data_IF_887836825108
#
_entry.id   IF_887836825108
#
_cell.length_a   1.000
_cell.length_b   1.000
_cell.length_c   1.000
_cell.angle_alpha   90.00
_cell.angle_beta   90.00
_cell.angle_gamma   90.00
#
_symmetry.space_group_name_H-M   'P 1'
#
loop_
_entity.id
_entity.type
_entity.pdbx_description
1 polymer ?
#
# COMPACT_ATOMS: atom_id res chain seq x y z
N UNK A 1 35.13 -55.70 -13.20
CA UNK A 1 34.79 -55.94 -11.58
C UNK A 1 34.92 -54.59 -10.40
N UNK A 2 33.54 -54.36 -10.68
CA UNK A 2 32.67 -52.61 -10.18
C UNK A 2 32.59 -52.53 -9.00
N UNK A 3 32.97 -52.81 -8.17
CA UNK A 3 32.17 -52.05 -6.70
C UNK A 3 31.85 -51.69 -6.52
N UNK A 4 30.50 -51.49 -5.69
CA UNK A 4 29.94 -49.79 -5.40
C UNK A 4 30.29 -48.98 -4.51
N UNK A 5 30.59 -47.63 -4.85
CA UNK A 5 30.55 -46.86 -4.25
C UNK A 5 29.75 -46.24 -3.39
N UNK A 6 28.76 -46.85 -3.05
CA UNK A 6 27.48 -46.47 -2.48
C UNK A 6 27.14 -46.51 -1.13
N UNK A 7 27.74 -47.49 -0.62
CA UNK A 7 27.78 -47.36 1.05
C UNK A 7 29.04 -46.94 1.93
N UNK A 8 29.97 -45.72 1.23
CA UNK A 8 30.95 -45.05 2.14
C UNK A 8 30.73 -44.13 2.59
N UNK A 9 29.58 -43.78 2.26
CA UNK A 9 29.13 -41.93 2.57
C UNK A 9 27.97 -42.02 3.89
N UNK A 10 27.73 -42.74 4.34
CA UNK A 10 26.15 -42.93 5.25
C UNK A 10 27.04 -43.43 6.56
N UNK A 11 28.05 -44.22 7.17
CA UNK A 11 29.24 -43.89 8.33
C UNK A 11 29.69 -43.43 8.77
N UNK A 12 29.69 -41.72 8.48
CA UNK A 12 30.50 -40.44 8.68
C UNK A 12 29.22 -39.73 9.21
N UNK A 13 28.25 -39.45 8.70
CA UNK A 13 27.46 -38.68 9.50
C UNK A 13 26.99 -38.85 11.15
N UNK A 14 27.84 -38.91 12.43
CA UNK A 14 27.31 -39.21 13.48
C UNK A 14 26.05 -39.16 13.81
N UNK A 15 24.84 -39.73 14.49
CA UNK A 15 23.74 -39.81 15.14
C UNK A 15 23.48 -38.07 15.90
N UNK A 16 23.94 -37.33 15.25
CA UNK A 16 23.38 -35.87 15.84
C UNK A 16 22.32 -36.02 15.65
N UNK A 17 21.31 -35.10 17.21
CA UNK A 17 19.76 -34.93 16.53
C UNK A 17 19.28 -34.07 15.62
N UNK A 18 18.88 -34.20 14.90
CA UNK A 18 17.64 -33.41 14.12
C UNK A 18 17.80 -31.77 14.05
N UNK A 19 18.00 -30.63 13.83
CA UNK A 19 18.26 -29.09 14.11
C UNK A 19 16.42 -29.25 14.25
N UNK A 20 15.68 -28.46 14.89
CA UNK A 20 14.47 -27.59 15.19
C UNK A 20 14.44 -26.77 13.43
N UNK A 21 13.10 -27.01 12.98
CA UNK A 21 13.06 -25.84 11.74
C UNK A 21 13.59 -24.51 12.03
N UNK A 22 13.76 -23.78 11.53
CA UNK A 22 14.67 -22.48 11.70
C UNK A 22 13.50 -21.69 12.30
N UNK A 23 12.60 -21.58 11.44
CA UNK A 23 11.41 -20.95 11.85
C UNK A 23 10.15 -21.16 11.37
N UNK A 24 8.81 -20.73 11.90
CA UNK A 24 7.76 -20.67 11.42
C UNK A 24 6.81 -19.33 11.37
N UNK A 25 6.18 -19.31 10.61
CA UNK A 25 5.94 -17.34 10.42
C UNK A 25 4.69 -17.76 10.37
N UNK A 26 3.78 -16.95 11.42
CA UNK A 26 2.14 -16.89 11.43
C UNK A 26 1.94 -15.63 11.57
N UNK A 27 0.74 -15.01 11.42
CA UNK A 27 -0.03 -13.78 11.87
C UNK A 27 0.34 -13.67 13.32
N UNK A 28 0.79 -12.35 13.55
CA UNK A 28 0.46 -11.92 14.71
C UNK A 28 -0.70 -11.39 15.69
N UNK A 29 -1.64 -11.79 14.65
CA UNK A 29 -3.14 -11.34 14.86
C UNK A 29 -3.59 -12.30 14.36
N UNK A 30 -5.02 -12.93 14.79
CA UNK A 30 -6.24 -13.71 13.71
C UNK A 30 -7.59 -13.66 14.52
N UNK A 31 -8.57 -13.71 13.81
CA UNK A 31 -9.89 -13.95 14.53
C UNK A 31 -10.35 -15.19 15.08
N UNK A 32 -11.06 -15.30 15.92
CA UNK A 32 -11.90 -16.94 15.93
C UNK A 32 -12.82 -16.84 14.64
N UNK A 33 -12.66 -18.26 14.60
CA UNK A 33 -13.41 -18.61 13.55
C UNK A 33 -12.47 -18.35 12.29
N UNK A 34 -11.44 -17.32 11.73
CA UNK A 34 -11.25 -17.35 10.59
C UNK A 34 -9.56 -18.07 10.77
N UNK A 35 -9.26 -18.63 9.35
CA UNK A 35 -8.07 -19.97 9.05
C UNK A 35 -7.12 -19.04 9.53
N UNK A 36 -6.10 -19.47 9.33
CA UNK A 36 -4.55 -18.72 10.06
C UNK A 36 -3.33 -19.89 8.90
N UNK A 37 -2.57 -19.21 8.08
CA UNK A 37 -1.54 -20.10 7.57
C UNK A 37 -0.53 -19.79 8.61
N UNK A 38 0.46 -21.10 8.55
CA UNK A 38 1.70 -21.00 9.58
C UNK A 38 2.23 -21.77 8.14
N UNK A 39 3.77 -20.53 7.85
CA UNK A 39 4.74 -21.09 6.49
C UNK A 39 5.72 -21.82 7.53
N UNK A 40 5.85 -22.75 7.36
CA UNK A 40 7.28 -23.39 8.02
C UNK A 40 8.50 -23.55 6.97
N UNK A 41 9.72 -23.56 7.79
CA UNK A 41 11.10 -23.76 6.57
C UNK A 41 12.00 -24.68 7.32
N UNK A 42 12.58 -25.67 6.48
CA UNK A 42 13.26 -26.88 6.45
C UNK A 42 14.29 -26.40 7.35
N UNK A 43 14.30 -27.45 8.39
CA UNK A 43 16.29 -27.56 9.19
C UNK A 43 17.17 -27.60 8.07
N UNK A 44 18.07 -27.08 8.36
CA UNK A 44 19.03 -26.77 7.00
C UNK A 44 20.50 -28.41 7.20
N UNK A 45 20.36 -29.32 8.16
CA UNK A 45 20.75 -30.48 8.18
C UNK A 45 19.71 -31.52 8.17
N UNK A 46 18.40 -30.84 7.32
CA UNK A 46 17.38 -32.53 7.29
C UNK A 46 17.50 -33.46 6.31
N UNK A 47 17.52 -34.70 6.29
CA UNK A 47 17.68 -36.10 5.17
C UNK A 47 16.67 -35.87 4.72
N UNK A 48 15.72 -35.60 3.28
CA UNK A 48 14.37 -35.53 2.83
C UNK A 48 14.38 -37.31 3.06
N UNK A 49 13.03 -38.18 2.77
CA UNK A 49 11.74 -37.32 2.67
C UNK A 49 11.68 -36.60 4.01
N UNK A 50 10.98 -35.42 4.67
CA UNK A 50 11.05 -34.41 5.53
C UNK A 50 9.38 -34.41 5.82
N UNK A 51 8.83 -35.00 7.23
CA UNK A 51 7.60 -34.09 7.76
C UNK A 51 7.67 -33.46 8.86
N UNK A 52 6.42 -32.66 8.80
CA UNK A 52 6.03 -31.35 10.09
C UNK A 52 5.25 -31.73 10.99
N UNK A 53 5.25 -31.49 12.27
CA UNK A 53 4.04 -31.24 13.17
C UNK A 53 4.21 -30.34 13.59
N UNK A 54 3.06 -29.49 13.87
CA UNK A 54 2.67 -28.20 14.14
C UNK A 54 1.96 -27.89 15.49
N UNK A 55 2.09 -27.73 16.65
CA UNK A 55 1.19 -27.52 17.71
C UNK A 55 0.79 -26.25 18.02
N UNK A 56 -0.17 -25.74 17.62
CA UNK A 56 -1.18 -24.77 17.58
C UNK A 56 -1.26 -23.95 19.13
N UNK A 57 -1.18 -24.26 20.18
CA UNK A 57 -0.83 -23.67 21.15
C UNK A 57 -2.48 -23.74 22.15
N UNK A 58 -3.35 -24.00 21.32
CA UNK A 58 -5.04 -23.87 21.60
C UNK A 58 -5.31 -25.50 22.29
N UNK A 59 -4.36 -26.42 22.24
CA UNK A 59 -4.42 -27.98 23.08
C UNK A 59 -4.39 -28.77 21.31
N UNK A 60 -4.12 -28.00 20.21
CA UNK A 60 -4.65 -28.86 19.09
C UNK A 60 -3.26 -29.19 18.53
N UNK A 61 -2.94 -29.94 17.62
CA UNK A 61 -1.45 -30.38 17.75
C UNK A 61 -1.81 -31.36 15.73
N UNK A 62 -1.52 -30.53 14.99
CA UNK A 62 -1.48 -31.53 13.76
C UNK A 62 -0.61 -32.77 13.66
N UNK A 63 -1.20 -33.92 13.15
CA UNK A 63 -0.26 -35.06 13.01
C UNK A 63 0.27 -35.01 12.10
N UNK A 64 1.64 -35.33 11.67
CA UNK A 64 2.95 -35.61 11.26
C UNK A 64 2.35 -35.64 9.45
N UNK A 65 2.73 -34.59 9.04
CA UNK A 65 2.51 -34.20 7.29
C UNK A 65 3.12 -35.57 6.78
N UNK A 66 2.53 -35.58 5.58
CA UNK A 66 2.55 -36.56 4.56
C UNK A 66 4.39 -36.70 4.45
N UNK A 67 5.32 -37.48 4.08
CA UNK A 67 6.51 -37.06 3.67
C UNK A 67 7.40 -36.35 2.33
N UNK A 68 7.73 -35.21 2.96
CA UNK A 68 7.86 -34.25 1.78
C UNK A 68 9.43 -34.40 1.42
N UNK A 69 9.47 -34.53 -0.59
CA UNK A 69 10.53 -35.02 -1.03
C UNK A 69 11.66 -33.78 -1.34
N UNK A 70 11.25 -32.69 -1.41
CA UNK A 70 11.87 -31.04 -1.39
C UNK A 70 12.05 -30.63 -0.28
N UNK A 71 13.02 -29.74 -0.07
CA UNK A 71 13.32 -28.60 0.97
C UNK A 71 12.24 -27.27 0.59
N UNK A 72 10.96 -27.15 0.67
CA UNK A 72 10.21 -26.45 0.34
C UNK A 72 9.55 -25.75 1.27
N UNK A 73 9.38 -24.84 1.83
CA UNK A 73 8.16 -24.11 2.30
C UNK A 73 6.98 -24.72 2.32
N UNK A 74 6.21 -24.92 3.62
CA UNK A 74 4.93 -25.84 4.04
C UNK A 74 4.07 -24.93 4.67
N UNK A 75 3.14 -24.57 3.93
CA UNK A 75 1.59 -23.92 4.69
C UNK A 75 1.11 -24.77 5.17
N UNK A 76 0.64 -24.92 6.30
CA UNK A 76 -0.84 -25.20 6.94
C UNK A 76 -1.42 -24.60 7.71
N UNK A 77 -3.00 -24.68 8.09
CA UNK A 77 -3.76 -24.23 8.43
C UNK A 77 -4.71 -24.24 9.66
N UNK A 78 -4.93 -23.37 10.32
CA UNK A 78 -5.66 -23.68 11.57
C UNK A 78 -6.30 -22.51 11.81
N UNK A 79 -8.15 -22.43 12.68
CA UNK A 79 -8.77 -22.24 13.32
C UNK A 79 -9.38 -21.78 14.57
N UNK A 80 -8.83 -20.98 15.00
CA UNK A 80 -9.20 -20.62 16.93
C UNK A 80 -10.64 -20.40 17.01
N UNK A 81 -11.14 -21.49 17.96
CA UNK A 81 -12.27 -21.28 18.53
C UNK A 81 -12.54 -20.25 19.18
N UNK A 82 -11.47 -19.89 20.25
CA UNK A 82 -12.00 -18.96 21.41
C UNK A 82 -10.43 -17.59 20.95
N UNK A 83 -10.86 -16.23 21.83
CA UNK A 83 -10.11 -15.47 21.78
C UNK A 83 -8.49 -15.65 22.52
N UNK A 84 -7.62 -15.79 22.72
CA UNK A 84 -6.48 -15.31 23.61
C UNK A 84 -5.40 -15.60 22.99
N UNK A 85 -3.65 -15.63 23.66
CA UNK A 85 -2.68 -15.86 23.05
C UNK A 85 -2.31 -17.31 22.95
N UNK A 86 -1.58 -17.36 21.87
CA UNK A 86 -1.66 -18.74 21.17
C UNK A 86 -0.33 -18.45 20.92
N UNK A 87 0.66 -19.92 21.41
CA UNK A 87 2.14 -20.09 21.19
C UNK A 87 2.27 -21.09 20.20
N UNK A 88 2.00 -20.80 18.79
CA UNK A 88 2.29 -21.68 17.34
C UNK A 88 3.80 -21.86 17.62
N UNK A 89 4.40 -23.67 17.94
CA UNK A 89 5.44 -24.15 17.50
C UNK A 89 5.50 -25.34 16.58
N UNK A 90 7.01 -25.71 15.89
CA UNK A 90 6.80 -27.14 14.91
C UNK A 90 8.25 -27.69 15.33
N UNK A 91 7.85 -28.85 15.10
CA UNK A 91 9.00 -29.83 14.90
C UNK A 91 9.59 -30.64 13.55
N UNK A 92 10.30 -31.58 13.35
CA UNK A 92 10.65 -32.10 12.26
C UNK A 92 11.16 -33.39 12.32
N UNK A 93 10.82 -34.30 11.53
CA UNK A 93 11.30 -36.01 11.46
C UNK A 93 11.46 -35.95 10.03
N UNK A 94 12.85 -36.70 9.74
CA UNK A 94 13.35 -36.77 8.77
C UNK A 94 13.19 -38.29 8.15
N UNK A 95 13.82 -38.76 7.15
CA UNK A 95 13.41 -40.29 6.54
C UNK A 95 14.68 -41.02 7.42
N UNK A 96 15.53 -40.67 8.48
CA UNK A 96 16.25 -41.49 9.35
C UNK A 96 15.73 -41.52 10.58
N UNK A 97 14.14 -41.56 10.77
CA UNK A 97 13.26 -41.43 11.68
C UNK A 97 14.17 -40.58 13.11
N UNK A 98 15.06 -39.08 12.59
CA UNK A 98 15.55 -38.59 13.77
C UNK A 98 14.55 -37.54 13.95
N UNK A 99 13.99 -37.61 15.41
CA UNK A 99 13.03 -35.96 15.43
C UNK A 99 13.82 -34.91 16.16
N UNK A 100 13.32 -33.92 15.62
CA UNK A 100 14.32 -32.33 15.79
C UNK A 100 13.25 -32.51 17.74
N UNK A 101 13.83 -31.45 18.20
CA UNK A 101 13.25 -30.43 19.18
C UNK A 101 12.34 -29.95 18.42
N UNK A 102 11.04 -29.38 19.58
CA UNK A 102 10.29 -27.92 18.73
C UNK A 102 11.13 -26.64 18.54
N UNK A 103 11.03 -26.03 17.50
CA UNK A 103 11.54 -25.00 17.16
C UNK A 103 10.80 -23.95 18.03
N UNK A 104 11.69 -22.82 18.16
CA UNK A 104 10.89 -21.30 18.96
C UNK A 104 9.44 -21.39 18.65
N UNK A 105 8.89 -20.76 19.65
CA UNK A 105 7.47 -20.76 19.59
C UNK A 105 7.31 -19.03 18.85
N UNK A 106 6.37 -19.26 18.26
CA UNK A 106 5.76 -17.65 18.03
C UNK A 106 4.02 -17.68 18.34
N UNK A 107 4.09 -16.42 18.87
CA UNK A 107 3.08 -16.05 19.79
C UNK A 107 2.45 -15.26 18.07
N UNK A 108 0.76 -16.13 18.73
CA UNK A 108 -0.34 -15.73 17.53
C UNK A 108 -1.24 -14.65 18.72
N UNK A 109 -1.73 -13.24 18.55
CA UNK A 109 -3.11 -12.99 19.54
C UNK A 109 -4.41 -12.61 18.28
N UNK A 110 -5.10 -14.01 19.57
CA UNK A 110 -6.64 -14.17 18.39
C UNK A 110 -7.39 -13.38 19.00
N UNK A 111 -8.58 -12.77 18.51
CA UNK A 111 -9.03 -11.50 18.97
C UNK A 111 -10.93 -11.90 18.99
N UNK A 112 -11.62 -11.57 19.60
CA UNK A 112 -13.42 -11.82 19.96
C UNK A 112 -13.46 -10.82 18.78
N UNK A 113 -13.16 -9.84 18.50
CA UNK A 113 -13.80 -8.67 17.26
C UNK A 113 -12.83 -9.48 15.93
N UNK A 114 -13.59 -9.47 14.63
CA UNK A 114 -13.08 -9.57 13.48
C UNK A 114 -12.29 -8.13 13.07
N UNK A 115 -11.45 -8.49 12.69
CA UNK A 115 -10.11 -7.75 11.76
C UNK A 115 -10.66 -6.80 10.49
N UNK A 116 -11.86 -7.62 9.57
CA UNK A 116 -12.41 -7.01 8.93
C UNK A 116 -14.17 -6.76 9.45
N UNK A 117 -14.21 -5.09 9.66
CA UNK A 117 -15.27 -4.29 10.19
C UNK A 117 -16.47 -4.49 9.14
N UNK A 118 -16.33 -4.66 7.94
CA UNK A 118 -17.34 -4.45 7.32
C UNK A 118 -16.85 -4.43 5.65
N UNK A 119 -17.99 -4.33 4.32
CA UNK A 119 -17.96 -3.98 3.04
C UNK A 119 -18.84 -3.84 3.08
N UNK A 120 -19.02 -2.18 1.99
CA UNK A 120 -19.57 -1.33 1.58
C UNK A 120 -19.72 -1.78 -0.04
N UNK A 121 -21.33 -2.86 -0.50
CA UNK A 121 -21.15 -2.82 -1.68
C UNK A 121 -21.52 -1.65 -2.67
N UNK A 122 -20.45 -2.05 -4.01
CA UNK A 122 -20.96 -0.86 -5.25
C UNK A 122 -21.30 -1.74 -6.14
N UNK A 123 -21.37 -1.26 -7.47
CA UNK A 123 -22.37 -1.80 -8.77
C UNK A 123 -21.00 -2.30 -9.51
N UNK A 124 -19.89 -1.43 -9.15
CA UNK A 124 -18.55 -1.26 -10.41
C UNK A 124 -17.22 -1.24 -9.35
N UNK A 125 -16.00 -1.70 -10.08
CA UNK A 125 -15.21 -1.66 -9.26
C UNK A 125 -14.49 -0.32 -8.69
N UNK A 126 -13.71 -0.15 -7.33
CA UNK A 126 -13.16 0.75 -6.84
C UNK A 126 -11.86 0.71 -6.78
N UNK A 127 -10.92 1.44 -7.75
CA UNK A 127 -9.86 2.44 -8.03
C UNK A 127 -9.96 2.86 -7.19
N UNK A 128 -10.53 4.19 -7.29
CA UNK A 128 -10.02 5.20 -6.13
C UNK A 128 -10.03 5.01 -4.92
N UNK A 129 -9.14 5.85 -4.00
CA UNK A 129 -8.67 5.40 -2.95
C UNK A 129 -9.79 6.42 -2.18
N UNK A 130 -10.18 5.53 -1.12
CA UNK A 130 -11.53 6.25 -0.39
C UNK A 130 -11.01 7.56 0.39
N UNK A 131 -11.56 9.07 0.44
CA UNK A 131 -11.07 9.45 1.34
C UNK A 131 -11.82 9.73 2.35
N UNK A 132 -11.53 10.47 3.49
CA UNK A 132 -12.81 10.78 4.66
C UNK A 132 -12.57 12.09 5.13
N UNK A 133 -13.44 12.81 5.75
CA UNK A 133 -13.78 14.12 6.19
C UNK A 133 -12.99 14.19 7.51
N UNK A 134 -13.20 15.52 8.38
CA UNK A 134 -13.08 15.34 10.07
C UNK A 134 -13.54 14.77 10.93
N UNK A 135 -15.02 14.30 10.35
CA UNK A 135 -15.85 13.78 11.66
C UNK A 135 -16.06 12.18 10.59
N UNK A 136 -15.06 11.69 9.80
CA UNK A 136 -14.72 10.35 9.04
C UNK A 136 -15.84 9.69 8.47
N UNK A 137 -16.11 10.65 7.60
CA UNK A 137 -17.49 10.60 6.75
C UNK A 137 -16.63 9.99 5.47
N UNK A 138 -16.77 8.70 4.84
CA UNK A 138 -16.04 8.48 3.37
C UNK A 138 -16.88 8.87 2.49
N UNK A 139 -15.48 8.75 1.34
CA UNK A 139 -16.29 9.60 0.13
C UNK A 139 -15.30 8.87 -1.12
N UNK A 140 -16.02 7.92 -2.18
CA UNK A 140 -15.49 7.29 -2.93
C UNK A 140 -16.21 6.99 -4.14
N UNK A 141 -14.92 7.00 -5.42
CA UNK A 141 -15.60 6.92 -6.70
C UNK A 141 -15.52 5.51 -7.32
N UNK A 142 -16.42 4.82 -8.24
CA UNK A 142 -16.16 3.96 -8.92
C UNK A 142 -16.02 4.30 -10.32
N UNK A 143 -15.29 2.67 -11.03
CA UNK A 143 -15.32 3.19 -12.63
C UNK A 143 -16.97 3.21 -13.26
N UNK A 144 -18.50 2.90 -12.84
CA UNK A 144 -19.45 3.49 -13.62
C UNK A 144 -19.91 5.19 -13.62
N UNK A 145 -18.92 5.80 -12.52
CA UNK A 145 -18.90 6.88 -12.63
C UNK A 145 -19.91 7.31 -11.34
N UNK A 146 -19.79 6.13 -10.30
CA UNK A 146 -20.87 6.70 -9.51
C UNK A 146 -19.80 7.53 -8.18
N UNK A 147 -19.93 8.59 -7.23
CA UNK A 147 -19.59 8.69 -6.16
C UNK A 147 -20.12 8.63 -5.07
N UNK A 148 -19.75 8.04 -4.01
CA UNK A 148 -20.33 7.76 -2.52
C UNK A 148 -20.43 8.42 -1.29
N UNK A 149 -21.30 9.30 -0.89
CA UNK A 149 -20.81 8.87 0.36
C UNK A 149 -21.38 8.40 1.02
N UNK A 150 -20.24 7.71 2.50
CA UNK A 150 -20.59 6.50 3.36
C UNK A 150 -20.67 7.07 4.66
N UNK A 151 -21.41 6.29 5.60
CA UNK A 151 -21.48 6.72 7.08
C UNK A 151 -20.52 5.62 7.24
N UNK A 152 -19.40 5.72 8.08
CA UNK A 152 -18.27 5.05 8.82
C UNK A 152 -18.90 4.34 10.18
N UNK A 153 -20.00 4.73 10.67
CA UNK A 153 -20.63 3.83 12.01
C UNK A 153 -21.71 2.16 11.21
N UNK A 154 -22.70 2.53 10.35
CA UNK A 154 -22.91 1.86 9.56
C UNK A 154 -22.85 1.03 8.20
N UNK A 155 -21.77 1.86 7.63
CA UNK A 155 -21.57 1.35 6.32
C UNK A 155 -22.67 1.41 5.33
N UNK A 156 -23.54 2.29 5.95
CA UNK A 156 -24.80 2.74 4.87
C UNK A 156 -24.08 4.16 4.37
N UNK A 157 -24.95 3.91 2.74
CA UNK A 157 -25.07 5.13 1.74
C UNK A 157 -25.63 6.42 2.12
N UNK A 158 -24.85 7.39 2.61
CA UNK A 158 -25.47 8.65 3.13
C UNK A 158 -26.14 9.68 2.19
N UNK A 159 -25.68 9.50 0.68
CA UNK A 159 -25.91 9.44 -1.01
C UNK A 159 -25.05 9.51 -1.82
N UNK A 160 -25.46 9.69 -2.88
CA UNK A 160 -24.69 9.22 -4.20
C UNK A 160 -24.67 10.29 -5.45
N UNK A 161 -23.57 10.54 -6.00
CA UNK A 161 -23.80 11.89 -7.09
C UNK A 161 -23.22 10.99 -8.35
N UNK A 162 -23.60 11.00 -9.85
CA UNK A 162 -22.86 10.33 -10.93
C UNK A 162 -22.40 11.43 -11.72
N UNK A 163 -20.98 11.43 -11.66
CA UNK A 163 -20.48 11.89 -13.36
C UNK A 163 -20.94 10.62 -14.46
N UNK A 164 -20.62 11.31 -15.42
CA UNK A 164 -20.75 10.90 -16.79
C UNK A 164 -19.76 9.47 -17.27
N UNK A 165 -18.41 8.98 -16.16
CA UNK A 165 -17.55 8.28 -16.76
C UNK A 165 -16.77 8.19 -15.29
N UNK A 166 -16.03 6.77 -15.62
CA UNK A 166 -15.15 6.72 -14.24
C UNK A 166 -14.34 7.49 -13.64
N UNK A 167 -14.52 7.51 -11.96
CA UNK A 167 -13.59 8.46 -11.17
C UNK A 167 -12.90 7.19 -10.63
N UNK A 168 -11.22 7.65 -10.83
CA UNK A 168 -10.17 6.90 -10.85
C UNK A 168 -9.29 7.59 -9.39
N UNK A 169 -9.13 8.68 -9.67
CA UNK A 169 -8.84 9.79 -9.04
C UNK A 169 -9.25 9.85 -7.25
N UNK A 170 -8.89 9.98 -6.17
CA UNK A 170 -10.13 10.15 -4.68
C UNK A 170 -9.81 11.51 -4.89
N UNK A 171 -10.88 11.90 -3.83
CA UNK A 171 -11.40 13.58 -3.44
C UNK A 171 -10.69 13.95 -2.72
N UNK A 172 -9.67 15.14 -2.87
CA UNK A 172 -9.14 16.53 -2.27
C UNK A 172 -10.44 16.54 -1.51
N UNK A 173 -10.67 16.71 0.09
CA UNK A 173 -11.53 17.46 0.79
C UNK A 173 -10.93 18.48 1.60
N UNK A 174 -11.66 19.68 1.48
CA UNK A 174 -11.50 20.74 2.20
C UNK A 174 -11.98 21.52 2.99
N UNK A 175 -12.85 21.53 4.64
CA UNK A 175 -14.33 21.99 5.19
C UNK A 175 -15.63 21.20 4.21
N UNK A 176 -16.24 21.68 3.89
CA UNK A 176 -17.22 21.68 3.34
C UNK A 176 -17.52 21.04 1.89
N UNK A 177 -16.26 21.34 1.41
CA UNK A 177 -15.88 20.57 -0.32
C UNK A 177 -14.95 19.60 -0.52
N UNK A 178 -15.50 18.98 -1.74
CA UNK A 178 -15.15 17.79 -2.17
C UNK A 178 -14.74 17.99 -3.46
N UNK A 179 -13.38 17.55 -3.80
CA UNK A 179 -13.05 17.64 -5.10
C UNK A 179 -12.65 16.76 -5.69
N UNK A 180 -12.66 16.10 -6.96
CA UNK A 180 -12.74 14.65 -7.80
C UNK A 180 -12.35 15.01 -9.15
N UNK A 181 -11.65 14.21 -10.02
CA UNK A 181 -11.43 14.32 -11.38
C UNK A 181 -12.61 13.38 -11.64
N UNK A 182 -13.25 13.00 -13.02
CA UNK A 182 -13.87 12.28 -13.64
C UNK A 182 -12.93 11.62 -15.14
N UNK A 183 -13.15 11.05 -15.63
CA UNK A 183 -13.08 10.70 -17.28
C UNK A 183 -13.56 11.02 -18.45
N UNK A 184 -14.50 11.87 -18.21
CA UNK A 184 -15.38 12.91 -18.85
C UNK A 184 -15.27 14.07 -18.93
N UNK A 185 -13.63 14.26 -18.34
CA UNK A 185 -13.38 15.52 -18.83
C UNK A 185 -13.25 16.50 -17.70
N UNK A 186 -14.10 16.07 -16.80
CA UNK A 186 -14.43 17.36 -15.75
C UNK A 186 -14.01 17.09 -14.38
N UNK A 187 -13.60 18.08 -13.82
CA UNK A 187 -13.22 18.45 -12.65
C UNK A 187 -14.18 18.97 -11.82
N UNK A 188 -14.65 18.03 -10.94
CA UNK A 188 -16.32 18.16 -9.88
C UNK A 188 -15.89 19.08 -8.82
N UNK A 189 -16.89 19.57 -8.21
CA UNK A 189 -17.06 20.89 -7.09
C UNK A 189 -18.50 19.66 -6.28
N UNK A 190 -18.41 19.35 -4.72
CA UNK A 190 -19.38 19.12 -4.91
C UNK A 190 -19.62 19.59 -2.97
N UNK A 191 -20.40 19.77 -2.24
CA UNK A 191 -20.86 20.04 -1.02
C UNK A 191 -21.01 17.95 0.09
N UNK A 192 -20.41 18.37 0.99
CA UNK A 192 -20.28 17.65 2.00
C UNK A 192 -21.55 16.65 2.22
N UNK A 193 -22.98 17.44 1.82
CA UNK A 193 -24.00 16.64 1.42
C UNK A 193 -24.22 16.42 -0.06
N UNK A 194 -23.51 16.35 -0.80
CA UNK A 194 -23.88 15.40 -2.49
C UNK A 194 -24.60 16.69 -3.03
N UNK A 195 -24.59 18.00 -2.87
CA UNK A 195 -25.08 19.14 -4.08
C UNK A 195 -23.64 19.56 -4.83
N UNK A 196 -23.92 19.38 -5.80
CA UNK A 196 -22.66 20.00 -6.91
C UNK A 196 -23.01 21.44 -7.13
N UNK A 197 -22.14 21.85 -6.72
CA UNK A 197 -21.39 23.22 -6.05
C UNK A 197 -21.12 24.25 -7.68
N UNK A 198 -20.44 23.31 -8.27
CA UNK A 198 -19.60 23.25 -9.81
C UNK A 198 -19.38 22.31 -10.67
N UNK A 199 -19.11 22.19 -11.82
CA UNK A 199 -17.84 21.69 -12.65
C UNK A 199 -17.74 22.43 -13.67
N UNK A 200 -16.18 22.32 -14.23
CA UNK A 200 -15.11 22.95 -15.19
C UNK A 200 -14.77 21.55 -15.80
N UNK A 201 -15.01 21.72 -17.15
CA UNK A 201 -14.22 20.76 -18.45
C UNK A 201 -13.17 21.26 -18.55
N UNK A 202 -12.33 20.46 -18.17
CA UNK A 202 -10.65 20.74 -18.35
C UNK A 202 -10.13 20.09 -20.18
N UNK A 203 -10.83 19.96 -20.66
CA UNK A 203 -11.18 19.22 -22.26
C UNK A 203 -10.33 17.91 -22.71
N UNK A 204 -9.84 16.55 -21.34
CA UNK A 204 -9.37 16.30 -21.36
C UNK A 204 -9.49 14.93 -19.84
N UNK A 205 -9.43 13.63 -20.18
CA UNK A 205 -9.65 12.75 -18.79
C UNK A 205 -8.54 13.50 -17.92
N UNK A 206 -9.29 13.09 -16.79
CA UNK A 206 -8.62 13.31 -15.44
C UNK A 206 -8.69 11.87 -14.24
N UNK A 207 -7.46 11.52 -14.05
CA UNK A 207 -6.98 10.44 -13.79
C UNK A 207 -6.28 10.44 -12.14
N UNK A 208 -5.73 11.85 -12.07
CA UNK A 208 -5.12 12.53 -10.89
C UNK A 208 -6.12 12.59 -9.79
N UNK A 209 -6.02 12.56 -8.59
CA UNK A 209 -6.46 13.17 -7.51
C UNK A 209 -5.97 14.85 -7.56
N UNK A 210 -7.03 15.66 -6.86
CA UNK A 210 -6.96 17.52 -7.06
C UNK A 210 -5.72 17.43 -5.91
N UNK A 211 -4.67 18.30 -6.10
CA UNK A 211 -4.45 18.92 -4.87
C UNK A 211 -4.08 20.28 -4.62
N UNK A 212 -4.81 20.98 -2.96
CA UNK A 212 -5.39 22.13 -2.55
C UNK A 212 -4.03 22.50 -1.67
N UNK A 213 -3.96 24.12 -2.42
CA UNK A 213 -3.00 25.15 -2.15
C UNK A 213 -3.83 25.51 -0.53
N UNK A 214 -2.65 25.82 0.22
CA UNK A 214 -3.63 26.71 1.33
C UNK A 214 -4.65 28.30 1.07
N UNK A 215 -4.26 28.67 -0.09
CA UNK A 215 -5.42 30.12 -0.51
C UNK A 215 -6.36 28.63 -0.96
N UNK A 216 -6.83 27.82 -1.28
CA UNK A 216 -7.68 27.11 -1.76
C UNK A 216 -7.71 26.62 -3.14
N UNK A 217 -6.71 27.14 -3.82
CA UNK A 217 -6.53 27.12 -5.44
C UNK A 217 -6.63 25.77 -5.22
N UNK A 218 -7.31 24.86 -6.44
CA UNK A 218 -7.28 23.59 -6.66
C UNK A 218 -6.16 23.35 -7.89
N UNK A 219 -5.83 22.29 -7.69
CA UNK A 219 -4.47 22.01 -9.06
C UNK A 219 -4.63 20.45 -9.11
N UNK A 220 -4.86 20.12 -10.60
CA UNK A 220 -5.13 18.94 -11.08
C UNK A 220 -4.42 19.03 -12.40
N UNK A 221 -4.07 17.69 -12.72
CA UNK A 221 -3.86 17.38 -14.42
C UNK A 221 -4.74 16.82 -14.97
N UNK A 222 -4.72 16.68 -16.28
CA UNK A 222 -5.47 15.78 -16.90
C UNK A 222 -4.30 14.73 -17.90
N UNK A 223 -4.45 14.01 -18.15
CA UNK A 223 -4.26 12.51 -19.00
C UNK A 223 -2.83 13.16 -20.40
N UNK A 224 -3.64 14.08 -20.94
CA UNK A 224 -2.75 15.03 -21.97
C UNK A 224 -1.78 15.61 -21.57
N UNK A 225 -1.75 15.88 -20.15
CA UNK A 225 -0.13 16.48 -19.89
C UNK A 225 -0.59 18.11 -19.57
N UNK A 226 -1.82 18.46 -19.19
CA UNK A 226 -2.40 19.92 -18.99
C UNK A 226 -2.53 19.81 -17.14
N UNK A 227 -1.48 20.77 -16.85
CA UNK A 227 -1.71 21.09 -15.33
C UNK A 227 -2.72 22.25 -15.29
N UNK A 228 -3.47 22.30 -14.53
CA UNK A 228 -4.35 23.74 -14.44
C UNK A 228 -4.75 23.72 -12.99
N UNK A 229 -4.59 24.94 -12.64
CA UNK A 229 -5.20 25.80 -11.80
C UNK A 229 -6.43 26.32 -11.49
N UNK A 230 -7.28 26.12 -10.25
CA UNK A 230 -8.42 26.60 -10.43
C UNK A 230 -8.94 27.40 -9.32
N UNK A 231 -9.36 28.22 -8.87
CA UNK A 231 -10.04 28.78 -7.60
C UNK A 231 -11.23 28.08 -7.06
N UNK A 232 -11.45 28.13 -5.87
CA UNK A 232 -12.92 27.99 -5.08
C UNK A 232 -14.18 27.72 -6.25
N UNK A 233 -13.89 28.74 -6.60
CA UNK A 233 -15.74 29.28 -7.08
C UNK A 233 -15.76 28.33 -9.03
N UNK A 234 -14.51 27.40 -9.45
CA UNK A 234 -14.39 27.11 -10.30
C UNK A 234 -13.63 28.12 -11.62
N UNK A 235 -13.46 28.87 -11.21
CA UNK A 235 -12.65 29.47 -12.56
C UNK A 235 -11.28 29.44 -12.59
N UNK A 236 -10.71 28.63 -13.52
CA UNK A 236 -9.75 28.79 -14.08
C UNK A 236 -8.63 29.83 -13.81
N UNK A 237 -7.67 29.92 -12.95
CA UNK A 237 -6.64 30.77 -12.81
C UNK A 237 -5.69 30.89 -13.95
N UNK A 238 -4.83 29.75 -14.04
CA UNK A 238 -3.79 29.67 -15.23
C UNK A 238 -4.04 27.83 -15.51
N UNK A 239 -3.23 27.87 -17.02
CA UNK A 239 -2.47 26.07 -16.96
C UNK A 239 -1.31 26.20 -17.16
N UNK A 240 -0.70 25.06 -17.17
CA UNK A 240 0.53 24.98 -18.18
C UNK A 240 0.47 23.73 -18.84
N UNK A 241 1.15 23.41 -20.18
CA UNK A 241 1.60 22.23 -20.61
C UNK A 241 2.56 21.16 -20.12
N UNK A 242 2.84 20.52 -19.71
CA UNK A 242 3.85 19.91 -20.10
C UNK A 242 4.57 18.78 -21.46
N UNK A 243 5.42 18.46 -21.52
CA UNK A 243 5.66 18.12 -22.43
C UNK A 243 4.72 16.25 -22.63
N UNK A 244 4.50 15.66 -21.65
CA UNK A 244 3.86 14.32 -22.05
C UNK A 244 2.83 14.52 -21.08
N UNK A 245 1.90 13.21 -20.77
CA UNK A 245 1.04 13.10 -19.80
C UNK A 245 1.22 13.18 -18.49
N UNK A 246 0.17 13.66 -17.73
CA UNK A 246 0.63 13.91 -16.02
C UNK A 246 -0.21 12.80 -15.08
N UNK A 247 0.16 11.39 -15.67
CA UNK A 247 -0.15 10.53 -14.77
C UNK A 247 0.16 10.65 -13.52
N UNK A 248 1.04 11.20 -12.52
CA UNK A 248 0.97 11.45 -11.04
C UNK A 248 0.23 12.57 -10.85
N UNK A 249 -0.62 12.74 -9.45
CA UNK A 249 -1.28 13.54 -8.69
C UNK A 249 -0.68 14.66 -8.79
N UNK A 250 -0.97 15.83 -8.51
CA UNK A 250 -0.27 17.38 -8.55
C UNK A 250 0.09 17.08 -6.49
N UNK A 251 0.98 17.59 -6.40
CA UNK A 251 1.54 18.18 -5.12
C UNK A 251 1.62 19.72 -4.54
N UNK A 252 1.03 19.94 -3.23
CA UNK A 252 1.69 21.37 -2.73
C UNK A 252 2.66 21.37 -1.56
N UNK A 253 3.77 21.65 -1.70
CA UNK A 253 4.79 21.85 -1.33
C UNK A 253 4.53 23.00 -0.08
N UNK A 254 5.76 23.06 1.49
CA UNK A 254 4.95 24.11 2.53
C UNK A 254 5.09 25.54 2.21
N UNK A 255 5.81 25.64 0.74
CA UNK A 255 5.90 27.22 0.42
C UNK A 255 4.96 27.34 -0.27
N UNK A 256 3.91 26.55 -0.79
CA UNK A 256 2.56 26.70 -2.06
C UNK A 256 3.35 26.48 -3.26
N UNK A 257 4.40 26.05 -3.47
CA UNK A 257 5.19 25.50 -4.71
C UNK A 257 4.36 24.19 -5.74
N UNK A 258 4.14 24.27 -6.32
CA UNK A 258 3.23 22.77 -7.22
C UNK A 258 4.20 22.23 -7.56
N UNK A 259 4.25 21.09 -7.61
CA UNK A 259 4.75 19.65 -8.30
C UNK A 259 3.63 18.96 -8.97
N UNK A 260 4.27 17.95 -9.93
CA UNK A 260 3.45 17.41 -10.96
C UNK A 260 4.67 16.68 -11.65
N UNK A 261 4.15 15.51 -11.72
CA UNK A 261 4.79 14.41 -12.49
C UNK A 261 4.63 14.44 -14.08
N UNK A 262 5.74 14.09 -14.94
CA UNK A 262 5.15 13.50 -16.12
C UNK A 262 6.57 13.09 -16.87
N UNK A 263 6.69 13.24 -17.99
CA UNK A 263 8.30 13.26 -18.62
C UNK A 263 9.60 13.76 -17.99
N UNK A 264 8.68 14.56 -16.87
CA UNK A 264 9.98 15.16 -15.51
C UNK A 264 9.41 15.26 -14.24
N UNK A 265 9.75 15.49 -13.32
CA UNK A 265 9.11 16.37 -12.29
C UNK A 265 9.15 17.83 -12.03
N UNK A 266 8.29 18.90 -12.43
CA UNK A 266 8.16 19.87 -12.72
C UNK A 266 8.00 20.76 -11.34
N UNK A 267 8.26 21.66 -11.11
CA UNK A 267 7.79 22.61 -9.62
C UNK A 267 7.59 23.93 -10.10
N UNK A 268 6.34 24.72 -9.82
CA UNK A 268 5.93 25.83 -10.17
C UNK A 268 5.52 26.55 -9.08
N UNK A 269 5.71 27.91 -9.28
CA UNK A 269 4.99 29.19 -7.92
C UNK A 269 3.47 28.65 -8.18
N UNK A 270 2.81 29.04 -6.90
CA UNK A 270 1.56 29.56 -6.93
C UNK A 270 0.59 30.58 -8.31
N UNK A 271 1.69 30.83 -9.43
CA UNK A 271 1.23 32.22 -10.81
C UNK A 271 1.21 31.12 -11.71
N UNK A 272 2.18 29.62 -11.29
CA UNK A 272 1.89 29.30 -12.65
C UNK A 272 3.09 29.68 -13.51
N UNK A 273 4.12 29.90 -12.80
CA UNK A 273 5.46 30.21 -13.78
C UNK A 273 6.38 28.59 -12.94
N UNK A 274 7.06 27.99 -14.01
CA UNK A 274 7.75 27.12 -13.62
C UNK A 274 9.12 27.33 -12.90
N UNK A 275 9.94 26.71 -12.01
CA UNK A 275 10.67 27.11 -11.34
C UNK A 275 12.03 26.31 -12.02
N UNK A 276 11.79 24.99 -11.70
CA UNK A 276 12.47 24.32 -12.35
C UNK A 276 12.22 22.82 -13.03
N UNK A 277 12.52 22.12 -13.49
CA UNK A 277 12.30 20.61 -14.10
C UNK A 277 13.57 19.56 -14.28
N UNK A 278 13.00 18.32 -13.73
CA UNK A 278 13.78 17.83 -13.44
C UNK A 278 13.58 16.58 -14.23
N UNK A 279 14.08 15.57 -15.21
CA UNK A 279 14.18 14.70 -16.01
C UNK A 279 15.23 13.58 -16.01
N UNK A 280 14.82 12.66 -15.41
CA UNK A 280 15.54 11.36 -15.16
C UNK A 280 16.71 11.29 -16.25
N UNK A 281 18.19 10.79 -16.16
CA UNK A 281 19.27 10.56 -17.22
C UNK A 281 18.76 9.63 -18.29
N UNK A 282 18.26 8.55 -18.07
CA UNK A 282 17.69 7.77 -19.03
C UNK A 282 16.84 8.08 -20.10
N UNK A 283 15.44 9.43 -19.43
CA UNK A 283 14.39 9.75 -19.86
C UNK A 283 13.01 8.96 -20.31
N UNK A 284 13.00 7.98 -19.07
CA UNK A 284 11.97 7.57 -18.45
C UNK A 284 10.72 8.10 -17.33
N UNK A 285 9.70 7.80 -17.52
CA UNK A 285 8.54 8.48 -16.73
C UNK A 285 8.65 8.86 -15.51
N UNK A 286 8.12 9.85 -15.02
CA UNK A 286 7.94 9.93 -13.18
C UNK A 286 6.51 9.33 -13.13
N UNK A 287 5.97 8.28 -13.23
CA UNK A 287 4.63 8.09 -12.90
C UNK A 287 4.23 8.51 -11.51
N UNK A 288 5.01 8.12 -10.53
CA UNK A 288 4.47 7.88 -9.41
C UNK A 288 4.39 10.35 -8.35
N UNK A 289 3.25 9.76 -8.09
CA UNK A 289 3.26 11.15 -7.60
C UNK A 289 4.24 11.78 -6.78
N UNK A 290 4.55 13.19 -6.59
CA UNK A 290 6.34 13.74 -6.34
C UNK A 290 5.42 13.49 -4.59
N UNK A 291 6.33 13.68 -3.89
CA UNK A 291 6.43 13.73 -2.59
C UNK A 291 7.49 14.46 -1.29
N UNK A 292 6.49 15.53 -0.80
CA UNK A 292 7.49 16.77 -0.63
C UNK A 292 7.80 17.35 1.04
N UNK A 293 8.71 17.31 1.31
CA UNK A 293 8.70 17.31 2.94
C UNK A 293 8.83 18.21 3.19
N UNK A 294 8.72 18.71 4.50
CA UNK A 294 9.07 20.31 5.49
C UNK A 294 9.75 21.18 5.01
N UNK A 295 10.87 20.25 4.41
CA UNK A 295 12.43 21.25 4.17
C UNK A 295 12.58 21.39 2.82
N UNK A 296 11.85 20.79 1.71
CA UNK A 296 11.30 21.29 0.43
C UNK A 296 12.06 20.02 -0.33
N UNK A 297 12.28 18.95 0.57
CA UNK A 297 13.15 17.86 -0.45
C UNK A 297 12.04 17.02 -1.26
N UNK A 298 12.15 17.04 -2.46
CA UNK A 298 11.26 15.85 -3.29
C UNK A 298 11.68 14.76 -3.06
N UNK A 299 10.79 13.85 -3.00
CA UNK A 299 10.91 11.93 -3.53
C UNK A 299 10.03 11.49 -4.67
N UNK A 300 10.61 11.41 -5.51
CA UNK A 300 9.78 10.68 -6.99
C UNK A 300 10.16 9.25 -7.49
N UNK A 301 9.31 8.53 -7.98
CA UNK A 301 9.78 7.01 -7.93
C UNK A 301 9.55 7.17 -9.55
N UNK A 302 10.39 6.51 -10.58
CA UNK A 302 10.60 6.61 -12.11
C UNK A 302 10.46 5.23 -12.52
N UNK A 303 9.90 5.14 -14.16
CA UNK A 303 9.97 3.84 -14.73
C UNK A 303 11.12 3.61 -14.75
N UNK A 304 12.35 3.95 -14.49
CA UNK A 304 14.02 3.31 -15.01
C UNK A 304 14.41 2.81 -13.30
N UNK A 305 13.28 2.38 -12.49
CA UNK A 305 13.55 1.74 -11.32
C UNK A 305 14.78 2.56 -9.93
N UNK A 306 14.41 3.87 -10.38
CA UNK A 306 14.93 4.04 -9.40
C UNK A 306 14.42 4.99 -8.82
N UNK A 307 13.59 5.63 -7.25
CA UNK A 307 13.97 6.59 -6.75
C UNK A 307 14.50 7.44 -6.17
N UNK A 308 13.75 8.42 -6.80
CA UNK A 308 14.67 10.05 -7.20
C UNK A 308 14.41 10.71 -5.60
N UNK A 309 15.66 11.70 -5.07
CA UNK A 309 15.49 12.82 -4.64
C UNK A 309 16.59 13.81 -4.63
N UNK A 310 15.59 14.85 -4.35
CA UNK A 310 15.74 16.43 -5.15
C UNK A 310 15.85 16.98 -4.00
N UNK A 311 16.75 18.07 -4.26
CA UNK A 311 16.41 19.58 -3.96
C UNK A 311 15.05 20.60 -3.92
N UNK A 312 14.97 21.36 -3.32
CA UNK A 312 14.03 22.35 -3.06
C UNK A 312 14.44 23.26 -4.44
N UNK A 313 15.28 23.16 -4.77
CA UNK A 313 15.96 23.85 -6.46
C UNK A 313 16.24 23.14 -7.55
N UNK A 314 15.59 21.96 -7.36
CA UNK A 314 15.23 20.70 -8.68
C UNK A 314 17.07 19.63 -8.45
N UNK A 315 17.83 20.05 -8.11
CA UNK A 315 18.95 19.22 -8.20
C UNK A 315 18.80 18.31 -7.83
N UNK A 316 19.01 17.29 -8.32
CA UNK A 316 19.40 15.94 -8.08
C UNK A 316 20.22 15.50 -6.65
N UNK A 317 19.95 14.83 -5.11
CA UNK A 317 20.68 15.34 -4.27
C UNK A 317 21.43 13.55 -4.46
N UNK A 318 20.42 12.80 -4.40
CA UNK A 318 21.00 11.12 -4.81
C UNK A 318 19.81 10.97 -5.67
N UNK A 319 19.88 9.11 -5.96
CA UNK A 319 19.19 8.48 -6.76
C UNK A 319 19.51 6.66 -6.17
N UNK A 320 18.63 6.45 -5.47
CA UNK A 320 18.58 4.34 -5.52
C UNK A 320 17.71 3.63 -6.06
N UNK A 321 18.40 2.71 -6.85
CA UNK A 321 17.97 1.91 -7.40
C UNK A 321 16.61 0.84 -6.60
N UNK A 322 15.75 0.23 -7.12
CA UNK A 322 14.94 -0.84 -6.18
C UNK A 322 16.00 -1.94 -6.36
N UNK A 323 15.70 -3.12 -5.49
CA UNK A 323 16.12 -4.53 -5.76
C UNK A 323 16.01 -5.32 -6.73
N UNK A 324 15.07 -5.35 -7.58
CA UNK A 324 14.80 -6.00 -8.86
C UNK A 324 14.94 -5.17 -9.99
N UNK A 325 15.52 -3.55 -10.16
CA UNK A 325 15.27 -2.89 -11.02
C UNK A 325 14.21 -2.40 -11.86
N UNK A 326 12.98 -2.69 -11.25
CA UNK A 326 11.79 -2.34 -12.16
C UNK A 326 10.73 -0.79 -11.89
N UNK A 327 10.11 -0.89 -12.37
CA UNK A 327 9.25 0.89 -12.07
C UNK A 327 8.98 0.48 -10.93
N UNK A 328 8.98 2.08 -10.63
CA UNK A 328 8.09 2.74 -9.43
C UNK A 328 7.18 3.84 -9.75
N UNK A 329 5.70 3.02 -9.26
CA UNK A 329 4.87 3.47 -9.86
C UNK A 329 4.15 4.36 -8.76
N UNK A 330 4.15 3.83 -7.36
CA UNK A 330 3.11 4.49 -6.15
C UNK A 330 3.70 5.35 -5.46
N UNK A 331 3.34 6.40 -4.90
CA UNK A 331 3.51 7.25 -4.16
C UNK A 331 4.05 6.84 -3.21
N UNK A 332 5.23 7.40 -3.03
CA UNK A 332 5.81 7.27 -2.11
C UNK A 332 5.54 7.63 -0.21
N UNK A 333 5.67 7.17 0.73
CA UNK A 333 5.07 7.76 2.20
C UNK A 333 6.79 7.46 2.99
N UNK A 334 6.38 8.26 4.15
CA UNK A 334 7.03 8.28 4.91
C UNK A 334 6.33 7.44 6.32
N UNK A 335 7.23 6.27 6.54
CA UNK A 335 6.78 5.44 7.94
C UNK A 335 7.44 6.44 9.37
N UNK A 336 7.06 6.36 10.80
CA UNK A 336 7.31 6.76 11.91
C UNK A 336 8.79 6.58 12.25
N UNK A 337 9.28 5.66 11.42
CA UNK A 337 11.11 5.32 11.75
C UNK A 337 11.83 6.13 10.80
N UNK A 338 11.14 6.95 10.07
CA UNK A 338 11.75 7.98 8.94
C UNK A 338 12.47 6.88 7.97
N UNK A 339 11.56 6.04 7.90
CA UNK A 339 11.95 5.56 6.75
C UNK A 339 10.93 5.64 5.41
N UNK A 340 11.39 5.09 4.03
CA UNK A 340 10.58 5.71 2.65
C UNK A 340 10.11 4.64 2.59
N UNK A 341 8.73 3.74 2.32
CA UNK A 341 7.94 2.92 1.68
C UNK A 341 7.17 2.90 0.57
N UNK A 342 7.54 2.27 -0.46
CA UNK A 342 6.90 2.70 -1.69
C UNK A 342 7.08 0.86 -2.28
N UNK A 343 6.10 0.75 -3.50
CA UNK A 343 6.02 -0.80 -4.16
C UNK A 343 6.85 -0.24 -5.21
N UNK A 344 7.08 -1.22 -6.49
CA UNK A 344 7.24 -1.37 -7.67
C UNK A 344 6.74 -2.62 -8.44
N UNK A 345 6.81 -2.97 -9.64
CA UNK A 345 6.06 -3.65 -10.16
C UNK A 345 6.79 -4.80 -10.59
N UNK A 346 7.91 -5.06 -9.54
CA UNK A 346 8.42 -6.65 -9.32
C UNK A 346 8.38 -7.47 -8.38
N UNK A 347 6.90 -6.90 -7.80
CA UNK A 347 6.38 -7.51 -6.97
C UNK A 347 6.66 -7.06 -5.06
N UNK A 348 7.26 -6.15 -5.19
CA UNK A 348 7.95 -5.98 -3.67
C UNK A 348 7.40 -4.46 -3.44
N UNK A 349 6.98 -4.17 -2.10
CA UNK A 349 7.19 -3.33 -1.13
C UNK A 349 8.74 -2.96 -1.00
N UNK A 350 8.66 -1.92 -0.87
CA UNK A 350 10.23 -1.45 -0.37
C UNK A 350 10.55 -0.93 0.86
N UNK A 351 11.54 -0.67 1.60
CA UNK A 351 11.64 0.41 2.62
C UNK A 351 13.34 0.79 1.84
N UNK A 352 13.35 2.24 2.29
CA UNK A 352 14.44 2.76 2.60
C UNK A 352 15.04 3.71 3.41
N UNK A 353 15.68 3.43 4.74
CA UNK A 353 15.80 4.11 5.87
C UNK A 353 16.65 5.21 4.90
N UNK A 354 16.68 6.12 5.70
CA UNK A 354 17.73 7.90 5.67
C UNK A 354 18.62 7.20 4.94
N UNK A 355 20.05 6.44 5.47
CA UNK A 355 21.21 6.22 5.08
C UNK A 355 21.39 5.17 4.01
N UNK A 356 20.14 4.40 4.47
CA UNK A 356 20.65 3.01 3.51
C UNK A 356 19.77 2.77 1.70
N UNK A 357 20.62 1.35 1.31
CA UNK A 357 19.60 1.00 -0.11
C UNK A 357 18.70 0.79 0.18
N UNK A 358 17.21 0.91 -0.63
CA UNK A 358 16.02 -0.32 -0.93
C UNK A 358 16.78 -1.29 -0.42
N UNK A 359 15.66 -1.96 0.46
CA UNK A 359 15.30 -3.35 1.29
C UNK A 359 14.25 -3.85 0.60
N UNK A 360 14.13 -5.08 0.34
CA UNK A 360 12.94 -5.51 0.10
C UNK A 360 11.94 -5.74 1.41
N UNK A 361 10.92 -5.22 2.08
CA UNK A 361 10.24 -5.17 2.99
C UNK A 361 8.80 -5.82 3.31
N UNK A 362 8.09 -6.48 1.82
CA UNK A 362 7.55 -7.45 1.53
C UNK A 362 7.54 -7.79 0.19
N UNK A 363 7.71 -9.16 0.14
CA UNK A 363 7.32 -9.58 -1.43
C UNK A 363 6.07 -10.09 -1.90
N UNK A 364 5.30 -9.67 -2.70
CA UNK A 364 4.10 -10.02 -3.16
C UNK A 364 3.85 -11.11 -4.16
N UNK A 365 2.84 -11.57 -4.67
CA UNK A 365 2.34 -11.94 -5.65
C UNK A 365 2.01 -11.43 -6.93
N UNK A 366 2.26 -10.17 -7.02
CA UNK A 366 1.63 -9.54 -8.05
C UNK A 366 2.37 -7.83 -7.85
N UNK A 367 2.34 -7.26 -8.87
CA UNK A 367 2.63 -5.81 -8.86
C UNK A 367 2.46 -5.22 -7.22
N UNK A 368 2.74 -4.28 -7.03
CA UNK A 368 2.57 -2.71 -6.29
C UNK A 368 2.61 -1.97 -6.69
N UNK A 369 1.24 -1.44 -7.10
CA UNK A 369 0.97 -0.18 -7.91
C UNK A 369 0.15 1.29 -6.87
N UNK A 370 -0.17 0.20 -5.78
CA UNK A 370 -1.10 1.16 -4.62
C UNK A 370 0.27 2.14 -3.69
N UNK A 371 0.01 2.79 -3.23
CA UNK A 371 1.22 3.56 -1.78
C UNK A 371 0.56 2.65 -1.13
N UNK A 372 1.53 2.39 0.32
CA UNK A 372 1.25 1.82 1.59
C UNK A 372 0.58 2.96 2.61
N UNK A 373 0.16 2.71 3.32
CA UNK A 373 -0.10 3.42 4.71
C UNK A 373 0.44 3.42 5.70
N UNK A 374 0.78 4.21 6.68
CA UNK A 374 1.39 3.75 7.98
C UNK A 374 0.75 4.62 9.36
N UNK A 375 0.34 3.34 10.13
CA UNK A 375 -0.59 3.80 11.39
C UNK A 375 1.16 4.56 12.73
N UNK A 376 0.24 5.39 13.65
CA UNK A 376 0.96 5.77 14.13
C UNK A 376 1.53 5.29 15.37
N UNK A 377 1.59 3.97 15.72
CA UNK A 377 2.37 2.63 15.70
C UNK A 377 3.31 1.57 15.07
N UNK A 378 3.22 2.65 13.56
CA UNK A 378 4.57 2.02 12.98
C UNK A 378 3.65 0.80 11.88
N UNK A 379 2.79 0.47 12.13
CA UNK A 379 1.72 -0.56 11.36
C UNK A 379 2.01 -0.11 10.06
N UNK A 380 2.86 -0.98 8.74
CA UNK A 380 2.52 -0.42 7.51
C UNK A 380 1.66 -1.56 6.94
N UNK A 381 0.55 -0.63 6.15
CA UNK A 381 -0.56 -1.42 5.41
C UNK A 381 -0.11 -0.89 3.67
N UNK A 382 -0.10 -2.28 2.62
CA UNK A 382 -0.13 -1.89 1.39
C UNK A 382 -1.07 -2.97 1.14
N UNK A 383 -1.36 -2.56 -0.18
CA UNK A 383 -2.88 -3.68 -1.38
C UNK A 383 -2.02 -4.07 -2.13
N UNK A 384 -1.03 -4.95 -2.57
CA UNK A 384 -0.78 -5.77 -3.78
C UNK A 384 -1.85 -5.65 -4.67
N UNK A 385 -1.75 -5.90 -5.71
CA UNK A 385 -2.86 -6.35 -7.28
C UNK A 385 -3.09 -7.93 -7.15
N UNK A 386 -2.14 -8.65 -6.20
CA UNK A 386 -2.87 -9.83 -6.00
C UNK A 386 -4.46 -9.58 -4.78
N UNK A 387 -4.73 -9.08 -4.54
CA UNK A 387 -6.11 -8.59 -3.68
C UNK A 387 -5.31 -8.58 -2.46
N UNK A 388 -4.38 -9.30 -1.89
CA UNK A 388 -4.17 -9.19 -0.29
C UNK A 388 -3.61 -8.43 0.24
N UNK A 389 -4.57 -7.39 1.23
CA UNK A 389 -4.48 -6.18 2.19
C UNK A 389 -3.35 -6.76 3.22
N UNK A 390 -1.87 -6.46 3.35
CA UNK A 390 -1.09 -6.94 4.27
C UNK A 390 -0.91 -5.81 5.16
N UNK A 391 -0.75 -6.33 6.56
CA UNK A 391 -0.41 -5.36 7.90
C UNK A 391 1.03 -5.60 8.36
N UNK A 392 1.98 -5.13 8.31
CA UNK A 392 3.68 -5.54 9.01
C UNK A 392 3.86 -4.55 9.80
N UNK A 393 4.66 -4.92 10.77
CA UNK A 393 5.41 -4.14 11.66
C UNK A 393 6.75 -3.27 11.33
N UNK A 394 7.47 -2.18 11.35
CA UNK A 394 8.51 -1.42 10.72
C UNK A 394 9.65 -2.89 10.80
N UNK A 395 9.74 -3.65 11.65
CA UNK A 395 10.78 -4.30 11.27
C UNK A 395 10.71 -5.55 10.70
N UNK A 396 9.66 -5.44 9.84
CA UNK A 396 9.21 -6.18 8.61
C UNK A 396 8.47 -7.64 9.21
N UNK A 397 8.12 -7.83 10.83
CA UNK A 397 7.56 -8.38 10.98
C UNK A 397 5.45 -8.65 10.41
N UNK A 398 5.07 -9.88 9.70
CA UNK A 398 3.91 -9.83 9.17
C UNK A 398 2.66 -9.85 10.80
N UNK A 399 1.75 -8.87 10.73
CA UNK A 399 0.66 -8.67 11.68
C UNK A 399 -0.41 -9.74 11.20
N UNK A 400 -0.91 -9.27 9.97
CA UNK A 400 -1.80 -10.14 9.41
C UNK A 400 -2.50 -9.83 8.00
N UNK A 401 -2.70 -10.89 7.23
CA UNK A 401 -3.09 -10.32 5.85
C UNK A 401 -4.65 -10.86 6.13
N UNK A 402 -5.54 -10.39 4.87
CA UNK A 402 -6.86 -10.59 4.14
C UNK A 402 -6.80 -9.75 3.20
N UNK A 403 -7.90 -10.99 2.60
CA UNK A 403 -7.85 -11.01 0.80
C UNK A 403 -9.38 -9.88 0.65
N UNK A 404 -9.11 -8.81 0.24
CA UNK A 404 -10.34 -7.83 -0.18
C UNK A 404 -10.08 -8.30 -1.73
N UNK A 405 -10.91 -9.00 -2.09
CA UNK A 405 -11.63 -10.12 -3.58
C UNK A 405 -10.42 -9.60 -4.77
N UNK A 406 -10.22 -10.64 -5.04
CA UNK A 406 -9.41 -10.39 -6.46
C UNK A 406 -10.10 -10.51 -7.62
N UNK A 407 -9.94 -9.60 -8.82
CA UNK A 407 -10.17 -9.89 -9.85
C UNK A 407 -9.53 -10.17 -10.93
N UNK A 408 -9.44 -11.06 -11.79
CA UNK A 408 -8.27 -11.02 -12.93
C UNK A 408 -8.69 -10.23 -14.03
N UNK A 409 -7.72 -9.32 -13.55
CA UNK A 409 -7.42 -8.08 -14.45
C UNK A 409 -6.34 -7.85 -14.81
N UNK A 410 -5.40 -7.29 -15.72
CA UNK A 410 -4.32 -6.54 -15.85
C UNK A 410 -4.85 -5.47 -15.27
N UNK A 411 -3.91 -4.62 -14.17
CA UNK A 411 -4.63 -3.31 -13.67
C UNK A 411 -3.66 -2.21 -13.66
N UNK A 412 -3.46 -0.93 -13.99
CA UNK A 412 -2.22 -0.28 -14.07
C UNK A 412 -3.22 1.02 -12.44
N UNK A 413 -4.49 0.26 -11.85
CA UNK A 413 -4.58 1.31 -10.67
C UNK A 413 -5.38 0.88 -9.51
N UNK A 414 -4.71 0.38 -8.58
CA UNK A 414 -5.34 -0.23 -7.31
C UNK A 414 -6.01 0.50 -5.94
N UNK A 415 -6.26 0.95 -5.26
CA UNK A 415 -6.84 1.23 -4.34
C UNK A 415 -5.68 1.48 -3.05
N UNK A 416 -5.31 2.82 -3.32
CA UNK A 416 -4.44 2.89 -1.54
C UNK A 416 -4.95 2.73 -0.23
N UNK A 417 -4.42 2.20 1.01
CA UNK A 417 -5.03 1.99 1.68
C UNK A 417 -5.37 3.39 2.58
N UNK A 418 -6.15 3.84 3.03
CA UNK A 418 -6.48 5.09 3.83
C UNK A 418 -6.92 4.91 5.14
N UNK A 419 -6.20 5.46 5.91
CA UNK A 419 -6.24 5.66 7.44
C UNK A 419 -7.10 6.22 8.54
N UNK A 420 -8.26 5.89 8.62
CA UNK A 420 -8.89 6.99 9.37
C UNK A 420 -8.74 7.45 10.62
N UNK A 421 -9.56 8.25 11.28
CA UNK A 421 -8.95 8.66 12.52
C UNK A 421 -9.32 7.66 13.87
N UNK A 422 -9.92 7.03 13.53
CA UNK A 422 -10.41 6.02 14.91
C UNK A 422 -9.46 4.63 14.42
N UNK A 423 -8.64 4.80 13.12
CA UNK A 423 -7.43 3.58 13.08
C UNK A 423 -8.17 2.86 11.61
N UNK A 424 -9.52 2.96 11.79
CA UNK A 424 -10.01 1.52 10.66
C UNK A 424 -9.46 2.06 9.25
N UNK A 425 -8.92 0.88 8.72
CA UNK A 425 -8.49 1.18 7.39
C UNK A 425 -9.16 0.73 5.92
N UNK A 426 -9.26 1.52 5.36
CA UNK A 426 -10.03 1.38 3.95
C UNK A 426 -9.55 1.03 2.97
N UNK A 427 -9.74 0.01 2.18
CA UNK A 427 -9.54 0.05 0.62
C UNK A 427 -11.06 0.19 -0.54
N UNK A 428 -10.78 0.37 -1.33
CA UNK A 428 -11.09 0.14 -2.30
C UNK A 428 -11.21 -1.49 -3.17
N UNK A 429 -11.90 -2.05 -4.21
CA UNK A 429 -11.60 -3.61 -4.76
C UNK A 429 -12.49 -3.26 -5.72
N UNK A 430 -11.58 -4.58 -7.12
CA UNK A 430 -12.38 -4.79 -7.97
C UNK A 430 -13.57 -5.41 -7.88
N UNK A 431 -13.81 -6.17 -6.98
CA UNK A 431 -15.28 -6.62 -6.97
C UNK A 431 -16.39 -5.80 -6.87
N UNK A 432 -16.10 -4.17 -6.21
CA UNK A 432 -16.74 -3.39 -6.18
C UNK A 432 -17.37 -3.28 -5.04
N UNK A 433 -16.54 -3.66 -3.88
CA UNK A 433 -16.31 -3.76 -2.64
C UNK A 433 -15.45 -2.34 -2.06
N UNK A 434 -16.24 -1.54 -0.82
CA UNK A 434 -15.22 -0.98 0.00
C UNK A 434 -15.26 -1.69 1.34
N UNK A 435 -13.50 -2.39 1.52
CA UNK A 435 -13.67 -2.85 2.87
C UNK A 435 -13.23 -1.98 4.01
N UNK A 436 -14.08 -2.08 4.93
CA UNK A 436 -13.03 -1.60 6.83
C UNK A 436 -12.48 -2.45 7.18
N UNK A 437 -10.92 -2.28 7.85
CA UNK A 437 -10.54 -3.42 8.74
C UNK A 437 -10.22 -2.97 9.67
N UNK A 438 -10.04 -3.32 10.87
CA UNK A 438 -9.49 -2.44 12.18
C UNK A 438 -7.60 -2.57 11.92
N UNK A 439 -7.20 -1.77 12.02
CA UNK A 439 -6.13 -1.31 12.51
C UNK A 439 -5.64 -0.80 13.75
N UNK A 440 -4.45 -0.42 13.97
CA UNK A 440 -3.80 -0.33 15.81
C UNK A 440 -3.63 1.18 16.25
N UNK A 441 -4.34 2.09 15.60
CA UNK A 441 -3.82 2.83 15.42
C UNK A 441 -4.51 4.08 14.48
N UNK A 442 -4.77 5.42 14.59
CA UNK A 442 -4.80 6.42 13.58
C UNK A 442 -3.39 6.70 12.51
N UNK A 443 -3.85 7.52 11.25
CA UNK A 443 -2.27 7.76 10.18
C UNK A 443 -1.16 8.42 11.54
N UNK A 444 -0.02 7.92 10.99
CA UNK A 444 1.14 8.44 11.59
C UNK A 444 1.46 9.80 11.44
N UNK A 445 2.30 10.72 12.04
CA UNK A 445 2.31 11.78 12.49
C UNK A 445 3.80 12.02 11.41
N UNK A 446 3.81 11.49 10.39
CA UNK A 446 4.91 12.29 9.74
C UNK A 446 4.35 12.97 8.51
N UNK A 447 5.96 13.09 7.76
CA UNK A 447 5.67 14.08 6.60
C UNK A 447 4.79 14.14 5.40
N UNK A 448 4.41 12.39 5.19
CA UNK A 448 3.78 12.09 4.74
C UNK A 448 3.20 10.55 4.47
N UNK A 449 2.17 10.07 5.24
CA UNK A 449 2.22 8.61 6.15
C UNK A 449 1.49 8.03 5.44
N UNK A 450 0.37 8.57 4.43
CA UNK A 450 -0.27 7.53 3.59
C UNK A 450 -0.34 8.70 2.04
N UNK A 451 -1.53 8.05 1.35
CA UNK A 451 -1.63 8.52 -0.57
C UNK A 451 -2.75 10.12 0.11
N UNK A 452 -1.53 11.10 -0.78
CA UNK A 452 -2.09 12.25 -0.47
C UNK A 452 -2.08 12.90 0.74
N UNK A 453 -0.91 12.13 1.51
CA UNK A 453 -0.70 13.06 2.77
C UNK A 453 -1.62 12.90 3.80
N UNK A 454 -3.01 12.85 3.92
CA UNK A 454 -3.71 13.24 4.85
C UNK A 454 -5.46 12.07 3.85
N UNK A 455 -5.49 11.92 5.04
CA UNK A 455 -7.30 11.34 5.23
C UNK A 455 -8.35 11.94 3.85
N UNK A 456 -7.91 13.00 4.39
CA UNK A 456 -8.86 14.40 3.11
C UNK A 456 -8.04 14.16 1.45
N UNK A 457 -6.53 13.44 1.61
CA UNK A 457 -5.98 13.88 0.07
C UNK A 457 -6.22 14.74 -0.52
N UNK A 458 -5.67 15.76 0.78
CA UNK A 458 -5.28 17.88 0.13
C UNK A 458 -4.26 17.34 -0.58
N UNK A 459 -3.21 16.56 -0.61
CA UNK A 459 -1.97 16.44 -1.25
C UNK A 459 -1.27 17.62 -1.21
N UNK A 460 -1.11 17.98 0.16
CA UNK A 460 -0.47 19.30 0.70
C UNK A 460 0.37 19.03 1.77
N UNK A 461 1.63 18.91 1.88
CA UNK A 461 1.95 19.12 2.95
C UNK A 461 1.93 20.88 3.79
N UNK A 462 1.76 20.38 5.57
CA UNK A 462 1.72 21.33 6.26
C UNK A 462 2.79 21.52 6.75
N UNK A 463 3.30 22.91 7.05
CA UNK A 463 4.27 23.22 8.22
C UNK A 463 3.64 22.97 9.84
N UNK A 464 3.84 21.57 10.61
CA UNK A 464 3.21 22.06 11.69
C UNK A 464 4.35 23.07 12.24
N UNK A 465 3.49 23.87 13.31
CA UNK A 465 4.12 24.91 14.35
C UNK A 465 4.79 23.92 15.08
N UNK A 466 6.22 24.26 15.53
CA UNK A 466 6.66 23.58 16.68
C UNK A 466 6.46 23.75 17.84
#
# INVERSE_FOLDING_TARGET
>A
MMIPFALAVASLLGAGALSAPDSVVVPMWADTSVEIEAVVFPPADAVLPLSYQIAWGDGDTLAWTEPLRSLIDVSRYHTYKAPGGYLVSVRARDSLGRISAWGRPRGVLVQSEPIQKGVFPTSDPIVASPSLDEHGNIYVGDEGGWFYSIDPVNGQQRWVFQARDAIYGAAAIVGDRLYFGSLDSNLYCLDTVGRRRWSLHLGDEVYCTPAIGADGTIYVGTDKGTLTAVAQNGRRKWNYKTSDDIAGSPTVGPTGHVYVTSDSVYCFDAKGRRRWAFGAPEGEYFFASAVVEANGTVYAGNNDGYLYCLGPDGRQLWRSPVPDGDEIRPEVIVGPDSALYFGSDGDYVCRKTPQGTPTVFYEANDIVVAAAAASDKGTIFSLPDDGMLVAKAPNGRLLWTREVASGEKEVYYTSSPTIGPDGTVYVGSWDGGLYAFRGDGPAAKTSWPQYRHDAQHTGRQVLHAK
#
